data_IF_817661224193
#
_entry.id   IF_817661224193
#
_cell.length_a   1.000
_cell.length_b   1.000
_cell.length_c   1.000
_cell.angle_alpha   90.00
_cell.angle_beta   90.00
_cell.angle_gamma   90.00
#
_symmetry.space_group_name_H-M   'P 1'
#
loop_
_entity.id
_entity.type
_entity.pdbx_description
1 polymer ?
#
# COMPACT_ATOMS: atom_id res chain seq x y z
N UNK A 1 -23.29 -15.19 3.98
CA UNK A 1 -23.48 -13.94 2.91
C UNK A 1 -22.86 -13.10 4.07
N UNK A 2 -23.35 -12.86 4.81
CA UNK A 2 -23.22 -11.05 5.75
C UNK A 2 -21.51 -10.94 5.31
N UNK A 3 -20.79 -11.89 5.98
CA UNK A 3 -19.18 -11.85 6.58
C UNK A 3 -18.67 -12.13 4.85
N UNK A 4 -19.13 -12.38 3.50
CA UNK A 4 -18.46 -12.22 2.77
C UNK A 4 -18.88 -11.30 1.52
N UNK A 5 -20.10 -10.42 2.17
CA UNK A 5 -19.77 -9.18 1.31
C UNK A 5 -19.02 -7.94 2.24
N UNK A 6 -19.02 -7.82 3.58
CA UNK A 6 -17.93 -6.91 4.32
C UNK A 6 -16.49 -7.66 3.94
N UNK A 7 -16.14 -8.40 3.70
CA UNK A 7 -14.48 -8.66 2.77
C UNK A 7 -14.57 -8.04 1.21
N UNK A 8 -15.67 -7.96 0.80
CA UNK A 8 -15.66 -7.64 -0.66
C UNK A 8 -15.30 -6.32 -0.78
N UNK A 9 -16.34 -5.65 0.22
CA UNK A 9 -16.38 -4.44 0.59
C UNK A 9 -15.44 -3.75 1.30
N UNK A 10 -14.29 -4.59 1.76
CA UNK A 10 -13.25 -3.97 2.36
C UNK A 10 -12.04 -4.29 1.40
N UNK A 11 -11.76 -5.18 0.34
CA UNK A 11 -11.01 -5.48 -0.44
C UNK A 11 -11.24 -4.41 -1.51
N UNK A 12 -12.17 -4.18 -1.81
CA UNK A 12 -12.79 -2.90 -3.05
C UNK A 12 -12.71 -1.70 -2.32
N UNK A 13 -12.74 -1.60 -1.72
CA UNK A 13 -12.36 0.33 -0.56
C UNK A 13 -10.79 -0.02 -0.51
N UNK A 14 -9.87 -0.55 -0.52
CA UNK A 14 -8.73 -0.96 0.11
C UNK A 14 -8.08 -0.45 -1.78
N UNK A 15 -8.38 -1.18 -2.40
CA UNK A 15 -7.79 -1.18 -3.50
C UNK A 15 -8.29 0.43 -4.22
N UNK A 16 -9.90 0.90 -4.26
CA UNK A 16 -10.11 2.11 -4.69
C UNK A 16 -8.94 3.15 -3.91
N UNK A 17 -8.70 2.91 -2.58
CA UNK A 17 -7.80 3.92 -1.71
C UNK A 17 -6.49 3.83 -2.17
N UNK A 18 -6.31 2.41 -2.63
CA UNK A 18 -4.66 2.06 -3.64
C UNK A 18 -4.64 3.13 -4.48
N UNK A 19 -5.22 2.74 -5.42
CA UNK A 19 -5.17 3.95 -6.83
C UNK A 19 -5.63 5.25 -6.70
N UNK A 20 -6.36 5.91 -5.94
CA UNK A 20 -6.61 7.08 -5.24
C UNK A 20 -5.01 7.81 -4.87
N UNK A 21 -4.48 7.36 -4.26
CA UNK A 21 -3.35 7.31 -3.54
C UNK A 21 -1.92 7.76 -4.67
N UNK A 22 -2.09 6.53 -5.65
CA UNK A 22 -1.42 6.73 -6.55
C UNK A 22 -1.60 8.05 -7.50
N UNK A 23 -2.55 7.98 -7.60
CA UNK A 23 -3.24 9.59 -8.67
C UNK A 23 -2.97 10.63 -7.80
N UNK A 24 -3.44 10.83 -6.80
CA UNK A 24 -3.73 12.19 -5.86
C UNK A 24 -2.30 12.64 -5.88
N UNK A 25 -1.46 11.11 -5.01
CA UNK A 25 0.03 11.96 -4.84
C UNK A 25 0.70 12.13 -5.63
N UNK A 26 1.13 11.95 -6.93
CA UNK A 26 1.56 11.64 -8.79
C UNK A 26 1.18 13.52 -8.89
N UNK A 27 -0.16 13.70 -8.52
CA UNK A 27 -0.72 15.10 -8.98
C UNK A 27 0.40 16.03 -8.02
N UNK A 28 0.21 15.46 -7.02
CA UNK A 28 0.86 16.42 -5.79
C UNK A 28 2.09 16.86 -5.90
N UNK A 29 2.68 15.62 -6.61
CA UNK A 29 4.75 16.47 -6.39
C UNK A 29 4.84 16.62 -7.81
N UNK A 30 3.99 16.93 -8.83
CA UNK A 30 4.64 17.69 -10.07
C UNK A 30 5.20 18.62 -9.90
N UNK A 31 4.18 19.70 -8.99
CA UNK A 31 4.61 21.04 -9.01
C UNK A 31 5.93 21.36 -8.43
N UNK A 32 6.40 20.28 -7.26
CA UNK A 32 7.81 20.20 -6.31
C UNK A 32 8.93 20.14 -6.76
N UNK A 33 8.56 18.93 -7.73
CA UNK A 33 10.18 18.37 -8.05
C UNK A 33 10.12 18.26 -9.72
N UNK A 34 8.95 19.31 -10.10
CA UNK A 34 8.72 20.32 -11.53
C UNK A 34 7.92 18.86 -12.68
N UNK A 35 6.78 19.14 -13.35
CA UNK A 35 6.07 18.98 -14.15
C UNK A 35 6.87 17.58 -15.75
N UNK A 36 8.15 17.56 -15.00
CA UNK A 36 8.73 16.63 -16.22
C UNK A 36 8.10 15.15 -15.92
N UNK A 37 8.19 14.08 -17.35
CA UNK A 37 7.38 12.74 -17.45
C UNK A 37 8.37 11.93 -16.65
N UNK A 38 9.31 12.60 -15.81
CA UNK A 38 10.70 11.52 -15.64
C UNK A 38 9.75 11.28 -14.27
N UNK A 39 9.26 12.36 -12.97
CA UNK A 39 9.02 12.57 -12.12
C UNK A 39 7.93 11.85 -11.78
N UNK A 40 6.61 11.48 -13.05
CA UNK A 40 5.44 10.86 -13.03
C UNK A 40 5.91 9.27 -12.69
N UNK A 41 6.74 8.70 -14.24
CA UNK A 41 7.43 7.67 -14.09
C UNK A 41 7.78 7.23 -13.06
N UNK A 42 9.06 7.91 -12.05
CA UNK A 42 9.36 7.57 -10.46
C UNK A 42 7.94 7.59 -9.76
N UNK A 43 7.37 8.42 -9.69
CA UNK A 43 6.09 7.98 -8.80
C UNK A 43 5.47 6.46 -9.04
N UNK A 44 5.00 6.09 -10.26
CA UNK A 44 4.50 5.02 -10.72
C UNK A 44 5.45 3.87 -10.29
N UNK A 45 6.91 4.10 -10.93
CA UNK A 45 7.82 2.86 -10.68
C UNK A 45 7.68 2.66 -9.04
N UNK A 46 7.73 3.57 -8.30
CA UNK A 46 8.00 3.34 -6.82
C UNK A 46 6.80 2.85 -6.38
N UNK A 47 5.19 3.01 -6.54
CA UNK A 47 3.90 2.75 -6.16
C UNK A 47 3.91 1.15 -6.89
N UNK A 48 4.36 0.46 -8.04
CA UNK A 48 4.51 -0.58 -8.41
C UNK A 48 5.34 -1.24 -7.93
N UNK A 49 6.45 -0.66 -6.93
CA UNK A 49 7.65 -1.59 -6.52
C UNK A 49 7.22 -1.50 -4.92
N UNK A 50 6.56 -0.58 -4.16
CA UNK A 50 5.85 -0.55 -3.03
C UNK A 50 4.64 -2.10 -3.10
N UNK A 51 4.01 -1.72 -4.10
CA UNK A 51 2.71 -2.63 -4.38
C UNK A 51 3.24 -4.64 -4.70
N UNK A 52 4.29 -4.39 -5.14
CA UNK A 52 4.89 -5.71 -4.69
C UNK A 52 5.63 -6.37 -3.88
N UNK A 53 5.88 -5.57 -2.87
CA UNK A 53 6.85 -5.78 -1.71
C UNK A 53 5.59 -6.14 -0.68
N UNK A 54 4.49 -5.13 -0.81
CA UNK A 54 3.42 -5.49 -0.15
C UNK A 54 3.02 -7.11 -0.59
N UNK A 55 2.37 -7.78 -1.68
CA UNK A 55 1.88 -9.20 -2.30
C UNK A 55 3.16 -9.93 -1.51
N UNK A 56 4.47 -9.96 -1.90
CA UNK A 56 5.84 -10.41 -1.13
C UNK A 56 5.55 -10.63 0.21
N UNK A 57 5.49 -9.93 1.25
CA UNK A 57 5.00 -10.00 2.52
C UNK A 57 4.09 -10.29 3.20
N UNK A 58 3.05 -10.47 2.51
CA UNK A 58 1.65 -11.02 2.99
C UNK A 58 1.71 -12.49 2.42
N UNK A 59 2.54 -12.93 1.00
CA UNK A 59 2.89 -14.09 1.05
C UNK A 59 3.58 -14.87 1.59
N UNK A 60 5.13 -14.41 1.97
CA UNK A 60 5.71 -14.53 2.85
C UNK A 60 5.40 -15.40 4.28
N UNK A 61 4.35 -13.87 4.58
CA UNK A 61 3.53 -14.18 5.95
C UNK A 61 2.74 -15.32 6.37
N UNK A 62 1.73 -15.46 5.40
CA UNK A 62 0.83 -16.71 5.52
C UNK A 62 1.82 -18.05 5.43
N UNK A 63 2.85 -17.76 4.34
CA UNK A 63 3.32 -19.37 4.25
C UNK A 63 4.27 -19.69 5.45
N UNK A 64 4.60 -18.87 5.74
CA UNK A 64 6.00 -18.86 7.15
C UNK A 64 5.77 -18.94 8.02
N UNK A 65 4.62 -17.80 8.43
CA UNK A 65 4.30 -18.12 10.14
C UNK A 65 2.85 -18.04 10.40
N UNK A 66 1.81 -18.49 9.54
CA UNK A 66 0.69 -19.29 9.23
C UNK A 66 0.00 -18.11 10.05
N UNK A 67 -1.75 -18.33 9.30
CA UNK A 67 -2.66 -17.51 9.21
C UNK A 67 -3.07 -17.08 10.77
N UNK A 68 -3.08 -17.95 11.71
CA UNK A 68 -3.25 -17.40 13.39
C UNK A 68 -2.12 -16.58 13.76
N UNK A 69 -0.97 -16.56 14.04
CA UNK A 69 -0.17 -15.94 14.10
C UNK A 69 0.28 -14.46 13.45
N UNK A 70 -0.34 -14.80 12.36
CA UNK A 70 -0.33 -13.39 11.22
C UNK A 70 -1.41 -12.61 11.72
N UNK A 71 -2.16 -12.23 12.68
CA UNK A 71 -3.33 -11.34 12.88
C UNK A 71 -2.32 -10.40 13.99
N UNK A 72 -1.35 -10.68 14.83
CA UNK A 72 -0.67 -9.65 15.88
C UNK A 72 0.28 -8.76 14.54
N UNK A 73 1.01 -9.31 13.94
CA UNK A 73 1.59 -8.61 12.37
C UNK A 73 0.96 -7.65 11.44
N UNK A 74 -0.08 -8.12 11.28
CA UNK A 74 -1.16 -7.62 10.35
C UNK A 74 -2.07 -5.93 11.40
N UNK A 75 -2.15 -6.24 12.62
CA UNK A 75 -2.40 -5.34 13.65
C UNK A 75 -1.29 -4.46 13.88
N UNK A 76 -0.04 -4.47 14.05
CA UNK A 76 1.11 -3.81 13.89
C UNK A 76 1.27 -3.29 12.54
N UNK A 77 0.86 -4.13 11.27
CA UNK A 77 1.27 -3.19 10.30
C UNK A 77 -0.05 -2.16 10.19
N UNK A 78 -1.11 -2.61 11.00
CA UNK A 78 -2.39 -1.58 10.38
C UNK A 78 -2.05 -0.39 11.10
N UNK A 79 -1.20 -0.45 12.61
CA UNK A 79 -1.16 0.78 13.23
C UNK A 79 -0.06 1.60 12.98
N UNK A 80 0.91 0.56 12.21
CA UNK A 80 2.07 1.73 12.19
C UNK A 80 1.90 2.80 11.09
N UNK A 81 1.22 3.00 10.28
CA UNK A 81 0.92 4.42 9.01
C UNK A 81 0.41 5.43 10.47
N UNK A 82 -0.41 5.10 11.77
CA UNK A 82 -0.84 5.69 12.45
C UNK A 82 0.23 6.73 13.44
N UNK A 83 1.63 5.51 13.62
CA UNK A 83 2.66 6.37 14.32
C UNK A 83 3.45 7.77 13.47
N UNK A 84 3.27 7.47 11.99
CA UNK A 84 3.87 8.62 11.15
C UNK A 84 2.57 9.72 10.50
N UNK A 85 1.76 9.84 11.29
CA UNK A 85 0.48 10.43 10.28
C UNK A 85 1.12 10.39 9.14
N UNK A 86 0.26 9.87 7.88
CA UNK A 86 0.50 10.31 6.74
C UNK A 86 -0.08 11.25 5.97
N UNK A 87 0.72 12.18 5.26
CA UNK A 87 0.73 13.82 4.62
C UNK A 87 1.44 15.08 5.61
N UNK A 88 1.85 14.50 7.03
CA UNK A 88 2.36 15.53 7.55
C UNK A 88 3.47 16.29 7.04
N UNK A 89 4.28 15.68 5.78
CA UNK A 89 5.11 16.33 5.37
C UNK A 89 5.16 16.38 4.17
N UNK A 90 3.33 16.21 3.58
CA UNK A 90 3.41 16.68 1.99
C UNK A 90 3.47 17.90 1.71
N UNK A 91 3.17 18.79 2.56
CA UNK A 91 3.33 20.14 2.25
C UNK A 91 4.24 21.18 3.06
N UNK A 92 5.10 20.57 2.12
CA UNK A 92 6.38 21.43 2.80
C UNK A 92 7.72 20.99 2.47
N UNK A 93 7.80 20.32 0.61
CA UNK A 93 9.33 19.96 0.13
C UNK A 93 9.88 21.29 0.02
N UNK A 94 11.17 21.66 1.18
CA UNK A 94 11.34 22.98 1.12
C UNK A 94 13.17 22.70 0.94
N UNK A 95 13.43 21.75 0.56
CA UNK A 95 14.88 21.20 -0.43
C UNK A 95 14.65 20.26 -1.44
N UNK A 96 14.71 20.24 -2.54
CA UNK A 96 14.98 19.46 -3.27
C UNK A 96 16.74 19.41 -3.58
N UNK A 97 17.27 18.40 -3.42
CA UNK A 97 18.55 18.44 -2.54
C UNK A 97 19.29 17.96 -4.16
N UNK A 98 20.06 19.01 -4.72
CA UNK A 98 20.50 19.20 -6.18
C UNK A 98 21.82 17.74 -6.46
N UNK A 99 22.71 17.52 -5.25
CA UNK A 99 23.43 16.43 -4.82
C UNK A 99 22.76 14.74 -5.69
N UNK A 100 21.70 15.28 -4.94
CA UNK A 100 21.04 13.75 -5.70
C UNK A 100 20.20 14.14 -6.50
N UNK A 101 20.11 12.49 -7.48
CA UNK A 101 19.35 12.28 -8.69
C UNK A 101 17.69 12.63 -8.08
N UNK A 102 17.30 13.35 -9.30
CA UNK A 102 15.58 13.49 -8.96
C UNK A 102 14.99 12.53 -8.72
N UNK A 103 15.32 11.44 -9.18
CA UNK A 103 14.27 10.18 -8.88
C UNK A 103 14.70 9.43 -7.49
N UNK A 104 15.73 9.81 -6.84
CA UNK A 104 16.22 9.30 -5.72
C UNK A 104 15.05 9.89 -4.56
N UNK A 105 15.14 11.63 -4.97
CA UNK A 105 14.59 12.45 -4.13
C UNK A 105 13.17 12.44 -4.32
N UNK A 106 12.66 11.58 -5.03
CA UNK A 106 11.24 11.23 -4.97
C UNK A 106 10.28 10.50 -4.57
N UNK A 107 11.50 9.12 -4.63
CA UNK A 107 11.43 7.72 -3.58
C UNK A 107 12.02 7.98 -2.07
N UNK A 108 12.39 9.13 -1.84
CA UNK A 108 13.14 9.02 -0.37
C UNK A 108 11.44 9.63 -0.03
N UNK A 109 11.06 10.62 -0.78
CA UNK A 109 9.93 11.56 0.21
C UNK A 109 8.46 11.03 0.02
N UNK A 110 8.21 10.03 -1.01
CA UNK A 110 7.13 9.35 -1.03
C UNK A 110 7.43 8.00 0.10
N UNK A 111 8.81 7.25 0.22
CA UNK A 111 8.81 6.33 1.44
C UNK A 111 8.48 6.88 2.51
N UNK A 112 8.55 7.90 3.34
CA UNK A 112 8.64 8.80 4.65
C UNK A 112 7.34 9.65 4.80
N UNK A 113 6.59 10.15 3.55
CA UNK A 113 4.82 10.40 3.60
C UNK A 113 4.14 9.52 3.46
N UNK A 114 3.90 8.79 2.42
CA UNK A 114 2.97 7.81 1.93
C UNK A 114 3.10 6.17 1.59
N UNK A 115 4.65 5.81 1.90
CA UNK A 115 4.82 4.34 1.71
C UNK A 115 4.51 3.02 2.54
N UNK A 116 4.47 3.62 3.83
CA UNK A 116 3.68 3.24 4.89
C UNK A 116 2.11 2.65 4.49
N UNK A 117 1.54 3.78 4.38
CA UNK A 117 -0.20 3.82 4.44
C UNK A 117 -0.41 2.99 3.05
N UNK A 118 0.26 3.15 2.08
CA UNK A 118 0.11 2.44 0.36
C UNK A 118 0.55 0.89 1.02
N UNK A 119 2.17 0.18 1.41
CA UNK A 119 2.18 -0.53 1.84
C UNK A 119 1.21 -1.53 2.72
N UNK A 120 0.40 -1.13 3.45
CA UNK A 120 -0.30 -1.39 4.48
C UNK A 120 -1.38 -1.83 3.59
N UNK A 121 -1.61 -0.95 2.71
CA UNK A 121 -3.29 -1.04 1.65
C UNK A 121 -2.95 -2.02 0.93
N UNK A 122 -1.52 -2.58 0.29
CA UNK A 122 -1.77 -3.48 -0.63
C UNK A 122 -1.59 -5.17 0.00
N UNK A 123 -1.25 -4.87 1.04
CA UNK A 123 -1.03 -6.14 2.19
C UNK A 123 -2.60 -6.45 2.38
N UNK A 124 -3.57 -5.85 2.11
CA UNK A 124 -4.89 -5.67 3.05
C UNK A 124 -5.75 -7.09 1.51
N UNK A 125 -5.64 -6.58 0.56
CA UNK A 125 -6.42 -7.80 0.04
C UNK A 125 -5.74 -9.11 -0.31
N UNK A 126 -4.58 -9.32 0.07
CA UNK A 126 -3.97 -10.74 0.16
C UNK A 126 -4.09 -11.51 1.06
N UNK A 127 -4.25 -10.40 1.88
CA UNK A 127 -4.73 -11.14 3.86
C UNK A 127 -5.92 -11.82 3.76
N UNK A 128 -6.67 -10.43 3.28
CA UNK A 128 -8.02 -10.66 3.39
C UNK A 128 -8.91 -12.40 2.33
N UNK A 129 -7.89 -12.24 1.19
CA UNK A 129 -8.36 -13.34 0.23
C UNK A 129 -7.72 -14.77 1.01
N UNK A 130 -6.38 -14.70 1.57
CA UNK A 130 -5.71 -15.80 2.29
C UNK A 130 -6.39 -16.03 3.81
N UNK A 131 -7.33 -15.38 4.12
CA UNK A 131 -8.45 -15.55 5.04
C UNK A 131 -9.41 -16.47 4.70
N UNK A 132 -9.95 -15.73 3.83
CA UNK A 132 -11.27 -16.34 3.09
C UNK A 132 -10.77 -17.61 2.80
N UNK A 133 -9.72 -18.46 2.27
CA UNK A 133 -9.19 -19.54 1.76
C UNK A 133 -9.11 -20.31 2.63
N UNK A 134 -8.76 -20.01 4.42
CA UNK A 134 -9.07 -20.68 5.42
C UNK A 134 -10.02 -20.90 6.47
N UNK A 135 -11.08 -20.02 5.84
CA UNK A 135 -12.43 -19.97 6.79
C UNK A 135 -13.33 -21.03 6.73
N UNK A 136 -14.57 -21.50 7.52
CA UNK A 136 -15.15 -22.16 7.02
C UNK A 136 -16.61 -21.60 5.92
N UNK A 137 -16.09 -20.94 4.95
CA UNK A 137 -17.03 -20.09 4.65
C UNK A 137 -17.46 -20.70 3.24
N UNK A 138 -18.85 -20.31 2.92
CA UNK A 138 -19.09 -21.36 1.21
C UNK A 138 -18.64 -21.14 0.27
N UNK A 139 -17.25 -19.89 0.27
CA UNK A 139 -16.95 -19.85 -0.97
C UNK A 139 -15.24 -19.87 -0.77
N UNK A 140 -14.97 -20.54 -0.06
CA UNK A 140 -13.77 -20.84 0.55
C UNK A 140 -12.46 -21.24 -0.75
N UNK A 141 -13.39 -22.29 -1.61
CA UNK A 141 -12.68 -22.66 -2.87
C UNK A 141 -12.37 -22.15 -3.85
N UNK A 142 -13.53 -20.57 -4.03
CA UNK A 142 -13.70 -19.68 -5.21
C UNK A 142 -12.58 -18.97 -5.63
N UNK A 143 -11.30 -19.02 -6.24
CA UNK A 143 -10.20 -18.43 -6.15
C UNK A 143 -10.69 -16.54 -6.37
N UNK A 144 -11.68 -16.35 -7.05
CA UNK A 144 -12.07 -14.98 -7.35
C UNK A 144 -13.31 -14.41 -7.26
N UNK A 145 -13.29 -14.92 -5.22
CA UNK A 145 -14.40 -14.54 -4.13
C UNK A 145 -14.18 -13.22 -3.62
N UNK A 146 -12.94 -12.29 -4.27
CA UNK A 146 -12.99 -10.97 -3.54
C UNK A 146 -11.94 -10.38 -4.45
#
# INVERSE_FOLDING_TARGET
MRKISLLNSITFLSAFLLFQIELIISKILLPDFGGSYMVWGACVVFFQAVLFLGYFFSYYLINKIGIKRSKLLYLILFLWPLLGFPGRNLFGVTAVNLSIPLVANVFWHLLFSIGAVFFCLSTTSVILQAWLGNSDLPEKNNPYAL
#
